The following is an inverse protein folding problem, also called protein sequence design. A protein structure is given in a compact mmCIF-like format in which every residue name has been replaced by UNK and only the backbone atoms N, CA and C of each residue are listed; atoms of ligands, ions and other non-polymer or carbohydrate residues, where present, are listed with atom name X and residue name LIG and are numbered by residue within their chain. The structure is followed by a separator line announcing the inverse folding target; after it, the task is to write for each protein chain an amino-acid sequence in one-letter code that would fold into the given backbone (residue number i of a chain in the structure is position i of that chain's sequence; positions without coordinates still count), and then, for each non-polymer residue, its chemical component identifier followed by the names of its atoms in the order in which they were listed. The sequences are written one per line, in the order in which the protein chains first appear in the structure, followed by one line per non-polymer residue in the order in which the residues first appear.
data_IF_803686541613
#
_entry.id   IF_803686541613
#
_cell.length_a   1.000
_cell.length_b   1.000
_cell.length_c   1.000
_cell.angle_alpha   90.00
_cell.angle_beta   90.00
_cell.angle_gamma   90.00
#
_symmetry.space_group_name_H-M   'P 1'
#
loop_
_entity.id
_entity.type
_entity.pdbx_description
1 polymer ?
#
# COMPACT_ATOMS: atom_id res chain seq x y z
N UNK A 1 56.40 24.89 -40.39
CA UNK A 1 55.73 24.92 -41.72
C UNK A 1 55.53 23.30 -41.60
N UNK A 2 54.09 23.15 -41.97
CA UNK A 2 53.52 22.11 -42.79
C UNK A 2 52.17 21.72 -42.81
N UNK A 3 51.13 22.40 -43.73
CA UNK A 3 49.94 21.78 -43.43
C UNK A 3 49.52 20.85 -44.11
N UNK A 4 48.96 20.04 -43.63
CA UNK A 4 48.05 19.16 -44.38
C UNK A 4 46.80 18.96 -44.73
N UNK A 5 45.98 19.10 -45.70
CA UNK A 5 44.25 19.21 -45.76
C UNK A 5 44.12 17.81 -45.69
N UNK A 6 42.66 17.91 -45.28
CA UNK A 6 41.68 17.33 -46.36
C UNK A 6 40.81 16.43 -45.11
N UNK A 7 39.46 16.12 -45.53
CA UNK A 7 38.36 16.95 -45.76
C UNK A 7 37.17 16.96 -44.94
N UNK A 8 35.91 17.67 -45.34
CA UNK A 8 34.70 17.48 -45.11
C UNK A 8 33.66 16.44 -45.54
N UNK A 9 33.18 15.78 -44.44
CA UNK A 9 32.05 15.40 -44.52
C UNK A 9 30.85 15.91 -44.18
N UNK A 10 30.28 16.65 -45.00
CA UNK A 10 28.45 17.43 -44.56
C UNK A 10 27.83 16.08 -45.06
N UNK A 11 27.55 15.19 -43.90
CA UNK A 11 26.45 14.10 -43.66
C UNK A 11 25.14 15.11 -43.23
N UNK A 12 24.36 15.24 -43.89
CA UNK A 12 23.42 15.83 -43.71
C UNK A 12 22.56 15.12 -42.44
N UNK A 13 22.25 14.99 -41.36
CA UNK A 13 21.36 14.83 -40.17
C UNK A 13 19.90 14.72 -39.92
N UNK A 14 18.92 13.53 -40.76
CA UNK A 14 18.16 13.90 -40.82
C UNK A 14 17.21 14.37 -39.35
N UNK A 15 16.61 14.95 -39.02
CA UNK A 15 16.16 15.05 -37.74
C UNK A 15 15.00 14.63 -37.83
N UNK A 16 14.94 13.22 -37.05
CA UNK A 16 13.51 12.87 -36.79
C UNK A 16 13.02 13.50 -35.80
N UNK A 17 12.10 14.52 -35.47
CA UNK A 17 11.20 14.88 -34.49
C UNK A 17 10.45 14.18 -34.53
N UNK A 18 10.60 13.13 -33.10
CA UNK A 18 9.42 12.46 -32.45
C UNK A 18 8.89 13.44 -31.81
N UNK A 19 7.42 13.18 -32.59
CA UNK A 19 6.10 13.89 -31.37
C UNK A 19 5.93 13.34 -30.39
N UNK A 20 6.33 13.32 -29.28
CA UNK A 20 6.24 12.44 -28.05
C UNK A 20 4.96 13.16 -27.68
N UNK A 21 3.72 12.19 -28.58
CA UNK A 21 2.50 12.03 -27.76
C UNK A 21 2.65 12.09 -26.43
N UNK A 22 2.42 12.69 -25.50
CA UNK A 22 1.76 11.93 -24.23
C UNK A 22 1.01 11.96 -24.12
N UNK A 23 0.26 11.01 -23.89
CA UNK A 23 -0.65 10.18 -23.57
C UNK A 23 -1.14 10.62 -22.04
N UNK A 24 -1.34 11.60 -21.68
CA UNK A 24 -1.87 11.67 -20.63
C UNK A 24 -3.21 10.74 -20.68
N UNK A 25 -3.26 9.35 -19.92
CA UNK A 25 -3.70 8.27 -19.63
C UNK A 25 -4.94 9.31 -18.45
N UNK A 26 -6.14 9.69 -18.37
CA UNK A 26 -6.34 9.95 -17.33
C UNK A 26 -6.90 8.50 -16.66
N UNK A 27 -5.58 8.42 -15.12
CA UNK A 27 -5.55 7.32 -14.31
C UNK A 27 -7.08 7.90 -13.66
N UNK A 28 -7.87 6.32 -13.20
CA UNK A 28 -8.86 6.45 -12.43
C UNK A 28 -8.43 5.60 -11.45
N UNK A 29 -8.94 6.97 -10.19
CA UNK A 29 -8.69 6.46 -8.53
C UNK A 29 -9.85 5.68 -8.26
N UNK A 30 -9.76 4.22 -7.86
CA UNK A 30 -10.93 3.74 -6.95
C UNK A 30 -10.80 3.86 -5.49
N UNK A 31 -12.22 4.18 -5.52
CA UNK A 31 -12.28 4.64 -3.84
C UNK A 31 -12.98 3.30 -3.21
N UNK A 32 -12.37 2.91 -2.76
CA UNK A 32 -12.52 1.52 -0.84
C UNK A 32 -13.05 2.10 -0.01
N UNK A 33 -14.17 1.25 0.60
CA UNK A 33 -14.47 1.19 1.84
C UNK A 33 -14.49 -0.20 2.65
N UNK A 34 -14.60 -0.08 3.86
CA UNK A 34 -14.60 -1.70 4.51
C UNK A 34 -16.00 -1.73 4.42
N UNK A 35 -16.17 -3.30 4.36
CA UNK A 35 -17.42 -4.03 3.75
C UNK A 35 -17.37 -5.43 5.07
N UNK A 36 -18.57 -5.95 4.61
CA UNK A 36 -18.49 -7.63 5.12
C UNK A 36 -17.49 -8.22 4.25
N UNK A 37 -17.06 -9.24 5.01
CA UNK A 37 -16.06 -9.91 4.31
C UNK A 37 -17.09 -10.78 3.19
N UNK A 38 -16.59 -10.84 2.09
CA UNK A 38 -17.44 -11.77 1.07
C UNK A 38 -16.74 -13.12 1.01
N UNK A 39 -18.08 -14.10 1.48
CA UNK A 39 -17.13 -15.91 0.69
C UNK A 39 -16.36 -15.80 0.01
N UNK A 40 -16.57 -15.51 -1.57
CA UNK A 40 -15.58 -15.78 -2.35
C UNK A 40 -14.50 -14.91 -2.71
N UNK A 41 -14.77 -13.44 -1.91
CA UNK A 41 -13.38 -13.02 -1.89
C UNK A 41 -12.25 -13.44 -0.31
N UNK A 42 -12.63 -14.40 0.08
CA UNK A 42 -12.17 -15.03 1.45
C UNK A 42 -11.85 -16.72 0.16
N UNK A 43 -12.29 -17.00 -0.04
CA UNK A 43 -12.04 -18.29 -0.86
C UNK A 43 -10.47 -18.23 -1.52
N UNK A 44 -10.71 -17.11 -2.27
CA UNK A 44 -9.87 -16.31 -3.25
C UNK A 44 -8.50 -16.12 -2.64
N UNK A 45 -8.51 -15.95 -1.43
CA UNK A 45 -7.43 -15.50 -0.56
C UNK A 45 -6.72 -16.01 0.34
N UNK A 46 -7.75 -17.45 0.85
CA UNK A 46 -7.06 -18.49 1.43
C UNK A 46 -6.34 -19.56 0.50
N UNK A 47 -7.10 -19.74 -0.93
CA UNK A 47 -6.36 -20.17 -1.89
C UNK A 47 -5.30 -19.52 -2.39
N UNK A 48 -5.17 -18.54 -2.23
CA UNK A 48 -3.97 -18.04 -2.56
C UNK A 48 -2.42 -18.42 -1.73
N UNK A 49 -3.42 -18.67 -0.53
CA UNK A 49 -1.72 -18.39 0.56
C UNK A 49 -1.77 -19.87 0.75
N UNK A 50 -2.82 -20.43 0.11
CA UNK A 50 -2.27 -22.22 0.15
C UNK A 50 -2.11 -22.67 -0.85
N UNK A 51 -1.70 -22.04 -1.67
CA UNK A 51 -1.06 -22.30 -3.12
C UNK A 51 0.67 -22.13 -2.65
N UNK A 52 1.19 -21.17 -1.84
CA UNK A 52 2.23 -21.36 -1.42
C UNK A 52 3.27 -22.82 -1.06
N UNK A 53 4.37 -22.94 -1.00
CA UNK A 53 5.11 -23.74 -0.23
C UNK A 53 5.37 -23.45 1.37
N UNK A 54 4.86 -22.21 1.72
CA UNK A 54 5.05 -21.52 3.00
C UNK A 54 3.45 -21.48 3.52
N UNK A 55 3.66 -22.28 5.07
CA UNK A 55 2.46 -22.27 6.26
C UNK A 55 2.63 -21.31 6.97
N UNK A 56 1.67 -19.66 6.03
CA UNK A 56 1.52 -18.63 6.77
C UNK A 56 0.54 -18.89 7.88
N UNK A 57 0.74 -18.58 9.20
CA UNK A 57 0.13 -17.82 10.11
C UNK A 57 -0.86 -17.16 9.95
N UNK A 58 -2.39 -16.88 10.17
CA UNK A 58 -3.53 -16.05 10.23
C UNK A 58 -3.90 -15.37 11.57
N UNK A 59 -4.38 -14.20 11.56
CA UNK A 59 -5.33 -13.76 13.16
C UNK A 59 -5.75 -12.15 12.53
N UNK A 60 -7.17 -12.02 13.15
CA UNK A 60 -7.45 -10.66 12.43
C UNK A 60 -7.49 -9.85 13.66
N UNK A 61 -7.21 -8.72 13.56
CA UNK A 61 -7.04 -7.35 14.16
C UNK A 61 -7.56 -6.49 14.00
N UNK A 62 -8.62 -5.53 14.55
CA UNK A 62 -9.44 -4.35 14.24
C UNK A 62 -9.82 -4.52 12.60
N UNK A 63 -10.31 -6.04 12.52
CA UNK A 63 -11.10 -6.47 10.84
C UNK A 63 -9.77 -6.72 10.19
N UNK A 64 -9.19 -6.60 10.22
CA UNK A 64 -7.68 -6.42 9.49
C UNK A 64 -7.40 -8.17 9.57
N UNK A 65 -7.33 -8.93 8.17
CA UNK A 65 -6.65 -10.56 8.31
C UNK A 65 -4.80 -10.67 8.25
N UNK A 66 -4.19 -10.37 9.43
CA UNK A 66 -3.22 -10.11 9.05
C UNK A 66 -2.42 -11.56 8.90
N UNK A 67 -1.60 -12.18 8.31
CA UNK A 67 -0.85 -12.93 7.71
C UNK A 67 0.35 -12.41 8.10
N UNK A 68 1.41 -13.87 8.88
CA UNK A 68 2.94 -13.36 8.58
C UNK A 68 3.44 -14.88 8.98
N UNK A 69 4.50 -15.04 8.57
CA UNK A 69 5.43 -16.51 8.13
C UNK A 69 5.99 -16.76 9.58
N UNK A 70 6.45 -18.55 9.38
CA UNK A 70 6.83 -19.32 10.31
C UNK A 70 8.14 -18.99 10.77
N UNK A 71 8.12 -19.68 11.89
CA UNK A 71 9.79 -19.61 12.80
C UNK A 71 10.19 -17.94 13.00
N UNK A 72 9.87 -16.93 13.44
CA UNK A 72 10.40 -16.02 13.89
C UNK A 72 11.31 -15.17 12.65
N UNK A 73 11.13 -14.99 11.52
CA UNK A 73 11.76 -14.44 10.16
C UNK A 73 10.86 -13.04 10.34
N UNK A 74 11.52 -12.28 9.28
CA UNK A 74 11.34 -11.54 8.47
C UNK A 74 10.22 -11.62 7.02
N UNK A 75 9.38 -10.90 6.23
CA UNK A 75 9.51 -11.43 4.86
C UNK A 75 10.92 -11.33 3.76
N UNK A 76 10.65 -12.30 2.70
CA UNK A 76 11.50 -11.74 1.77
C UNK A 76 10.88 -12.10 0.40
N UNK A 77 10.31 -11.10 0.17
CA UNK A 77 9.16 -10.92 -1.39
C UNK A 77 10.07 -11.23 -2.40
N UNK A 78 11.41 -11.54 -2.50
CA UNK A 78 12.40 -11.93 -3.49
C UNK A 78 12.69 -12.90 -3.85
N UNK A 79 12.41 -13.62 -2.44
CA UNK A 79 12.69 -15.00 -2.33
C UNK A 79 11.56 -16.08 -1.70
N UNK A 80 10.99 -16.65 -1.18
CA UNK A 80 10.46 -17.77 -0.47
C UNK A 80 8.80 -17.07 -0.12
N UNK A 81 8.53 -15.33 -0.05
CA UNK A 81 7.50 -14.94 0.32
C UNK A 81 7.12 -14.11 -1.11
N UNK A 82 7.50 -14.10 -2.27
CA UNK A 82 7.22 -13.61 -3.66
C UNK A 82 5.42 -14.08 -3.73
N UNK A 83 5.09 -15.11 -3.34
CA UNK A 83 3.69 -15.60 -3.82
C UNK A 83 2.84 -14.88 -2.97
N UNK A 84 3.29 -14.67 -1.76
CA UNK A 84 2.29 -13.80 -0.54
C UNK A 84 2.29 -12.55 -1.15
N UNK A 85 3.27 -11.78 -1.56
CA UNK A 85 3.01 -10.08 -2.73
C UNK A 85 2.38 -10.46 -3.49
N UNK A 86 2.41 -11.48 -4.23
CA UNK A 86 0.83 -11.81 -5.37
C UNK A 86 -0.08 -11.93 -4.71
N UNK A 87 -0.52 -12.76 -3.92
CA UNK A 87 -1.81 -12.80 -2.79
C UNK A 87 -2.84 -12.03 -2.48
N UNK A 88 -2.05 -10.83 -1.50
CA UNK A 88 -1.80 -9.33 -0.98
C UNK A 88 -2.07 -8.54 -2.33
N UNK A 89 -1.39 -8.61 -3.40
CA UNK A 89 -2.03 -7.64 -4.38
C UNK A 89 -3.05 -8.28 -5.37
N UNK A 90 -3.50 -9.11 -5.07
CA UNK A 90 -4.26 -10.15 -6.09
C UNK A 90 -5.86 -9.86 -4.98
N UNK A 91 -5.93 -9.79 -3.70
CA UNK A 91 -6.98 -9.70 -2.74
C UNK A 91 -7.10 -7.94 -2.57
N UNK A 92 -6.25 -7.43 -2.59
CA UNK A 92 -5.70 -5.83 -2.15
C UNK A 92 -7.34 -4.98 -2.30
N UNK A 93 -7.92 -5.30 -3.26
CA UNK A 93 -9.57 -4.62 -3.11
C UNK A 93 -10.38 -5.77 -2.76
N UNK A 94 -10.44 -6.26 -2.37
CA UNK A 94 -11.48 -7.06 -1.82
C UNK A 94 -11.71 -7.15 -0.84
N UNK A 95 -10.32 -8.07 0.12
CA UNK A 95 -10.12 -7.66 1.93
C UNK A 95 -9.37 -7.10 2.37
N UNK A 96 -9.16 -7.13 3.71
CA UNK A 96 -8.47 -5.99 4.26
C UNK A 96 -7.70 -6.86 4.88
N UNK A 97 -6.40 -6.61 4.66
CA UNK A 97 -5.06 -7.95 4.93
C UNK A 97 -3.89 -6.83 5.01
N UNK A 98 -3.42 -6.93 6.39
CA UNK A 98 -1.93 -7.14 6.52
C UNK A 98 -1.04 -8.30 6.34
N UNK A 99 0.09 -7.95 5.78
CA UNK A 99 1.81 -8.60 5.73
C UNK A 99 2.30 -8.28 7.27
N UNK A 100 2.20 -9.39 8.30
CA UNK A 100 3.46 -8.66 9.61
C UNK A 100 4.54 -9.52 9.87
N UNK A 101 5.82 -9.44 9.89
CA UNK A 101 6.76 -9.80 10.46
C UNK A 101 6.63 -10.95 12.15
N UNK A 102 7.53 -12.01 11.98
CA UNK A 102 6.56 -12.83 12.80
C UNK A 102 8.11 -12.56 14.43
N UNK A 103 9.17 -11.28 13.69
CA UNK A 103 10.02 -11.20 14.88
C UNK A 103 9.64 -10.68 16.25
N UNK A 104 9.10 -10.00 16.02
CA UNK A 104 8.08 -9.07 17.11
C UNK A 104 6.74 -9.81 17.28
N UNK A 105 6.21 -10.63 17.35
CA UNK A 105 4.41 -10.96 18.07
C UNK A 105 4.07 -10.13 18.20
N UNK A 106 2.49 -9.15 17.42
CA UNK A 106 2.07 -8.71 18.37
C UNK A 106 1.54 -9.74 19.61
N UNK A 107 0.55 -9.45 20.79
CA UNK A 107 -0.50 -10.28 20.85
C UNK A 107 -1.55 -10.76 20.30
N UNK A 108 -1.92 -10.63 19.17
CA UNK A 108 -2.68 -11.13 18.61
C UNK A 108 -2.12 -12.68 18.09
N UNK A 109 -1.03 -12.63 18.29
CA UNK A 109 -0.48 -14.01 18.08
C UNK A 109 -1.03 -15.17 18.02
N UNK A 110 -1.67 -15.43 19.61
CA UNK A 110 -2.23 -16.41 20.64
C UNK A 110 -3.16 -17.02 20.04
N UNK A 111 -3.88 -16.10 18.97
CA UNK A 111 -5.26 -16.55 18.50
C UNK A 111 -4.93 -17.10 16.82
N UNK A 112 -3.70 -17.42 16.42
CA UNK A 112 -3.80 -17.35 15.09
C UNK A 112 -3.99 -18.80 14.33
N UNK A 113 -3.62 -18.80 13.81
CA UNK A 113 -3.98 -20.52 13.03
C UNK A 113 -3.46 -20.93 11.82
N UNK A 114 -2.65 -21.80 11.42
CA UNK A 114 -2.49 -21.88 9.87
C UNK A 114 -3.50 -21.47 8.74
N UNK A 115 -2.64 -20.87 7.90
CA UNK A 115 -3.64 -20.53 6.35
C UNK A 115 -4.42 -21.69 5.97
N UNK A 116 -4.03 -23.00 6.32
CA UNK A 116 -4.67 -24.27 5.73
C UNK A 116 -5.35 -24.72 6.41
N UNK A 117 -5.93 -24.14 7.75
CA UNK A 117 -7.15 -24.70 8.46
C UNK A 117 -8.19 -23.39 8.94
N UNK A 118 -7.50 -21.94 8.22
CA UNK A 118 -8.08 -20.80 8.13
C UNK A 118 -9.63 -21.24 7.19
N UNK A 119 -10.71 -21.15 7.58
CA UNK A 119 -11.90 -20.77 6.40
C UNK A 119 -12.89 -19.38 6.42
N UNK A 120 -13.31 -19.13 5.75
CA UNK A 120 -14.39 -18.14 5.68
C UNK A 120 -15.25 -17.96 7.09
N UNK A 121 -15.71 -19.31 7.30
CA UNK A 121 -16.38 -18.73 8.80
C UNK A 121 -15.44 -18.38 9.83
N UNK A 122 -14.22 -19.50 9.85
CA UNK A 122 -13.40 -18.56 11.33
C UNK A 122 -13.00 -17.15 10.99
N UNK A 123 -12.99 -16.78 9.81
CA UNK A 123 -12.63 -15.50 9.23
C UNK A 123 -13.88 -14.30 9.93
N UNK A 124 -14.26 -14.56 9.51
CA UNK A 124 -15.96 -13.86 10.04
C UNK A 124 -16.40 -13.50 11.42
N UNK A 125 -16.19 -14.91 12.03
CA UNK A 125 -16.07 -15.07 13.71
C UNK A 125 -14.88 -14.44 14.24
N UNK A 126 -14.09 -13.88 13.58
CA UNK A 126 -12.84 -13.44 14.56
C UNK A 126 -12.90 -11.99 13.50
N UNK A 127 -13.90 -11.35 13.44
CA UNK A 127 -14.44 -9.93 13.10
C UNK A 127 -13.69 -9.85 11.55
N UNK A 128 -13.49 -10.31 10.83
CA UNK A 128 -12.38 -10.05 9.71
C UNK A 128 -13.23 -9.15 8.68
N UNK A 129 -12.85 -7.97 8.02
CA UNK A 129 -13.64 -7.11 7.10
C UNK A 129 -13.26 -7.33 5.17
N UNK A 130 -14.06 -7.21 4.49
CA UNK A 130 -13.33 -7.37 2.83
C UNK A 130 -13.63 -5.33 3.01
N UNK A 131 -13.23 -5.20 1.39
CA UNK A 131 -13.78 -4.25 0.84
C UNK A 131 -14.45 -4.09 -0.36
N UNK A 132 -15.18 -3.27 -0.01
CA UNK A 132 -16.06 -2.77 -1.43
C UNK A 132 -15.77 -1.68 -2.35
N UNK A 133 -16.48 -1.39 -3.65
CA UNK A 133 -15.74 -0.56 -4.51
C UNK A 133 -16.53 0.49 -4.46
N UNK A 134 -16.57 1.90 -3.79
CA UNK A 134 -18.01 2.66 -3.53
C UNK A 134 -17.92 3.71 -4.66
N UNK A 135 -16.96 4.22 -5.19
CA UNK A 135 -16.78 4.82 -6.68
C UNK A 135 -15.51 4.93 -7.38
N UNK A 136 -15.35 5.55 -7.91
CA UNK A 136 -14.36 6.00 -9.12
C UNK A 136 -14.01 7.51 -9.26
N UNK A 137 -13.04 8.27 -9.05
CA UNK A 137 -12.96 9.71 -9.36
C UNK A 137 -11.74 9.46 -10.58
N UNK A 138 -11.70 10.54 -11.59
CA UNK A 138 -10.67 10.65 -12.83
C UNK A 138 -9.49 11.21 -12.13
N UNK A 139 -8.27 11.35 -12.12
CA UNK A 139 -7.17 11.62 -11.47
C UNK A 139 -6.82 12.83 -12.83
N UNK A 140 -7.90 14.20 -12.23
CA UNK A 140 -7.51 15.40 -13.06
C UNK A 140 -6.07 15.70 -12.40
N UNK A 141 -5.08 16.31 -13.02
CA UNK A 141 -3.85 16.51 -12.39
C UNK A 141 -3.14 15.69 -11.05
N UNK A 142 -2.10 15.81 -11.80
CA UNK A 142 -0.94 14.71 -10.92
C UNK A 142 -0.59 15.31 -9.52
N UNK A 143 -1.28 16.98 -9.36
CA UNK A 143 -1.19 17.67 -8.08
C UNK A 143 -2.09 16.88 -6.90
N UNK A 144 -3.28 16.49 -7.88
CA UNK A 144 -4.36 16.36 -7.00
C UNK A 144 -4.05 15.12 -6.07
N UNK A 145 -3.33 13.77 -6.53
CA UNK A 145 -2.56 13.08 -5.79
C UNK A 145 -2.17 13.32 -4.36
N UNK A 146 -1.47 14.45 -4.32
CA UNK A 146 -0.77 14.79 -3.23
C UNK A 146 -1.58 15.96 -2.18
N UNK A 147 -2.52 16.28 -2.78
CA UNK A 147 -3.43 17.60 -2.00
C UNK A 147 -4.25 17.13 -0.57
N UNK A 148 -3.91 15.67 -0.04
CA UNK A 148 -5.09 15.13 0.52
C UNK A 148 -4.05 15.03 1.96
N UNK A 149 -2.95 15.32 1.94
CA UNK A 149 -1.87 14.93 3.32
C UNK A 149 -1.50 16.62 3.55
N UNK A 150 -1.88 17.81 3.63
CA UNK A 150 -1.14 19.32 4.02
C UNK A 150 -2.35 19.65 4.03
N UNK A 151 -3.08 20.02 5.04
CA UNK A 151 -4.10 20.93 5.13
C UNK A 151 -4.49 20.68 7.24
N UNK A 152 -4.11 20.65 8.04
CA UNK A 152 -4.06 21.44 8.79
C UNK A 152 -3.02 21.66 9.90
N UNK A 153 -1.89 22.59 9.97
CA UNK A 153 -1.77 23.05 10.70
C UNK A 153 -1.27 24.19 10.94
N UNK A 154 -1.13 25.28 12.07
CA UNK A 154 -1.22 26.22 12.85
C UNK A 154 -0.76 27.32 12.04
N UNK A 155 -1.87 28.52 11.91
CA UNK A 155 -1.83 30.10 12.08
C UNK A 155 -2.14 30.51 13.26
N UNK A 156 -2.22 30.71 14.45
CA UNK A 156 -2.39 32.10 15.16
C UNK A 156 -1.13 32.16 15.84
N UNK A 157 -0.70 33.03 15.14
CA UNK A 157 0.04 33.99 15.64
C UNK A 157 0.16 34.64 17.17
N UNK A 158 1.64 34.07 17.85
CA UNK A 158 2.45 35.05 18.99
C UNK A 158 2.39 36.45 18.71
N UNK A 159 1.19 36.99 19.05
CA UNK A 159 1.57 38.77 19.69
C UNK A 159 0.68 39.20 20.83
N UNK A 160 0.74 39.03 21.71
CA UNK A 160 1.04 39.63 23.04
C UNK A 160 1.74 39.36 24.07
N UNK A 161 3.20 40.14 24.42
CA UNK A 161 4.10 40.30 25.52
C UNK A 161 3.60 40.80 26.01
N UNK A 162 3.96 40.31 27.92
CA UNK A 162 3.90 41.17 28.67
C UNK A 162 2.77 41.65 29.59
N UNK A 163 3.42 41.97 30.87
CA UNK A 163 2.37 41.86 32.23
C UNK A 163 1.26 41.75 32.22
N UNK A 164 0.47 41.15 33.42
CA UNK A 164 0.80 41.45 35.40
C UNK A 164 0.69 40.37 36.00
N UNK A 165 1.46 40.31 36.96
CA UNK A 165 0.86 40.50 38.51
C UNK A 165 0.05 38.71 38.84
N UNK A 166 0.90 38.30 39.91
CA UNK A 166 0.33 37.07 40.75
C UNK A 166 -0.60 37.95 41.28
N UNK A 167 -2.19 36.96 41.67
CA UNK A 167 -2.05 36.94 43.02
C UNK A 167 -1.98 35.61 44.21
N UNK A 168 -1.99 36.01 45.61
CA UNK A 168 -1.68 35.28 46.49
C UNK A 168 -3.39 33.63 46.25
N UNK A 169 -3.05 32.94 47.04
CA UNK A 169 -4.02 32.09 47.68
C UNK A 169 -4.13 31.72 48.79
N UNK A 170 -5.01 32.02 49.66
CA UNK A 170 -4.74 31.86 51.17
C UNK A 170 -4.56 30.40 51.71
#
# INVERSE_FOLDING_TARGET
MQFQHLPFFLGAVAVWSQVATAIAGAENITILDESDLRADAAHVFLSCLNASNVTYQLFVEDGATIVYPPNNRTYDFEGVDQWLEQCMMMTSRTVVAAAMDSINPSYGYLNSIPATEATYAWLMEQGARGLNVTGTMPVTDESSLFARGDNEMEENLIEKSVQTSMPKLV
#
